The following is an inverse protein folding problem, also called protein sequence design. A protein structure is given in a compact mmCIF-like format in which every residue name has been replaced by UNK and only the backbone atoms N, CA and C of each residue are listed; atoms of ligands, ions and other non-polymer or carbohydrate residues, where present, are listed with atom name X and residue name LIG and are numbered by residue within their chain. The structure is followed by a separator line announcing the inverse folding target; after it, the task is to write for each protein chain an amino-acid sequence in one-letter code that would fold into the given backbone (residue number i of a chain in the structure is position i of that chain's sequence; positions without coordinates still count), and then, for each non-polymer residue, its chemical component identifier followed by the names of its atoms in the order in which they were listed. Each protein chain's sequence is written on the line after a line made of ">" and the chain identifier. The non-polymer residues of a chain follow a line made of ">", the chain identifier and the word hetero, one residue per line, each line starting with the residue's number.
data_IF_846142136991
#
_entry.id   IF_846142136991
#
_cell.length_a   1.000
_cell.length_b   1.000
_cell.length_c   1.000
_cell.angle_alpha   90.00
_cell.angle_beta   90.00
_cell.angle_gamma   90.00
#
_symmetry.space_group_name_H-M   'P 1'
#
loop_
_entity.id
_entity.type
_entity.pdbx_description
1 polymer ?
#
# COMPACT_ATOMS: atom_id res chain seq x y z
N UNK A 1 -13.49 -0.55 38.44
CA UNK A 1 -13.46 -0.97 36.72
C UNK A 1 -12.13 -0.46 36.69
N UNK A 2 -11.19 -1.28 36.16
CA UNK A 2 -9.54 -0.83 35.52
C UNK A 2 -10.13 0.36 34.30
N UNK A 3 -9.61 1.40 34.62
CA UNK A 3 -9.12 1.86 33.50
C UNK A 3 -9.05 1.08 31.72
N UNK A 4 -9.60 1.69 30.94
CA UNK A 4 -8.94 0.81 29.94
C UNK A 4 -8.28 2.27 29.62
N UNK A 5 -6.77 2.06 29.37
CA UNK A 5 -5.93 2.66 29.06
C UNK A 5 -5.94 1.87 27.23
N UNK A 6 -5.14 2.76 26.27
CA UNK A 6 -4.52 2.43 25.29
C UNK A 6 -3.07 1.24 25.59
N UNK A 7 -3.09 0.09 24.59
CA UNK A 7 -1.66 -0.52 24.72
C UNK A 7 -0.80 0.06 24.36
N UNK A 8 0.69 -0.12 25.05
CA UNK A 8 1.97 0.34 24.83
C UNK A 8 2.57 0.36 23.40
N UNK A 9 1.62 -0.48 22.41
CA UNK A 9 2.01 -1.01 21.76
C UNK A 9 1.22 -0.45 20.17
N UNK A 10 2.49 -0.42 18.94
CA UNK A 10 1.91 -0.04 17.45
C UNK A 10 1.72 -1.13 16.30
N UNK A 11 0.77 -1.20 15.88
CA UNK A 11 0.64 -1.68 14.76
C UNK A 11 1.40 -1.30 13.28
N UNK A 12 2.24 -2.20 13.06
CA UNK A 12 2.54 -1.70 10.94
C UNK A 12 2.18 -2.79 10.56
N UNK A 13 2.21 -1.95 9.23
CA UNK A 13 1.81 -2.74 7.98
C UNK A 13 2.91 -3.86 7.80
N UNK A 14 2.80 -5.20 7.40
CA UNK A 14 3.81 -6.16 7.46
C UNK A 14 3.80 -6.55 5.49
N UNK A 15 2.48 -6.63 5.26
CA UNK A 15 2.20 -7.16 3.96
C UNK A 15 0.98 -6.81 3.79
N UNK A 16 0.82 -6.33 2.25
CA UNK A 16 -0.63 -6.37 1.51
C UNK A 16 -0.85 -7.63 0.51
N UNK A 17 -1.79 -8.55 0.77
CA UNK A 17 -1.89 -9.51 -0.22
C UNK A 17 -3.36 -8.88 -1.29
N UNK A 18 -2.89 -8.98 -2.12
CA UNK A 18 -4.23 -9.06 -3.13
C UNK A 18 -3.24 -7.62 -4.53
N UNK A 19 -3.88 -7.60 -5.27
CA UNK A 19 -3.77 -6.86 -6.50
C UNK A 19 -5.39 -6.65 -6.92
N UNK A 20 -5.48 -4.66 -6.92
CA UNK A 20 -6.89 -4.39 -7.82
C UNK A 20 -7.11 -4.53 -9.55
N UNK A 21 -7.01 -5.97 -10.01
CA UNK A 21 -7.03 -6.14 -11.54
C UNK A 21 -8.53 -5.72 -12.19
N UNK A 22 -9.66 -5.79 -11.00
CA UNK A 22 -11.06 -6.78 -11.78
C UNK A 22 -11.55 -4.85 -12.18
N UNK A 23 -11.07 -3.98 -11.52
CA UNK A 23 -11.79 -2.73 -11.34
C UNK A 23 -11.35 -1.64 -11.22
N UNK A 24 -10.24 -1.53 -11.79
CA UNK A 24 -9.21 -0.35 -12.12
C UNK A 24 -8.06 -0.66 -13.42
N UNK A 25 -8.04 0.11 -13.84
CA UNK A 25 -6.98 0.28 -15.25
C UNK A 25 -5.83 0.97 -14.58
N UNK A 26 -4.89 0.89 -15.49
CA UNK A 26 -3.48 2.06 -15.45
C UNK A 26 -3.36 2.14 -14.00
N UNK A 27 -2.95 0.85 -13.52
CA UNK A 27 -2.58 0.79 -11.69
C UNK A 27 -1.41 -0.07 -11.54
N UNK A 28 -0.62 -0.44 -12.58
CA UNK A 28 0.25 -1.28 -11.95
C UNK A 28 1.78 -0.50 -13.21
N UNK A 29 2.68 -0.35 -12.54
CA UNK A 29 3.59 0.54 -13.04
C UNK A 29 5.44 -0.30 -12.79
N UNK A 30 6.09 -0.14 -13.52
CA UNK A 30 7.72 -0.14 -12.97
C UNK A 30 8.08 1.17 -12.78
N UNK A 31 9.47 1.04 -11.58
CA UNK A 31 10.16 2.28 -11.41
C UNK A 31 11.09 2.01 -12.20
N UNK A 32 12.44 3.20 -12.16
CA UNK A 32 13.59 2.90 -13.24
C UNK A 32 14.54 1.63 -12.51
N UNK A 33 14.23 1.86 -11.35
CA UNK A 33 15.02 0.55 -10.24
C UNK A 33 14.01 -0.92 -10.50
N UNK A 34 13.26 -1.16 -11.21
CA UNK A 34 12.88 -2.32 -11.81
C UNK A 34 11.45 -2.60 -10.45
N UNK A 35 11.00 -1.68 -9.92
CA UNK A 35 10.33 -2.06 -8.33
C UNK A 35 8.73 -1.87 -8.89
N UNK A 36 8.00 -2.63 -8.45
CA UNK A 36 6.46 -2.99 -8.86
C UNK A 36 6.08 -1.84 -8.10
N UNK A 37 5.40 -1.16 -8.65
CA UNK A 37 4.29 0.08 -8.07
C UNK A 37 2.72 -0.05 -8.74
N UNK A 38 1.97 -0.50 -7.54
CA UNK A 38 0.38 -0.90 -7.82
C UNK A 38 -0.20 -0.24 -6.14
N UNK A 39 -1.47 0.17 -6.32
CA UNK A 39 -2.31 0.41 -5.00
C UNK A 39 -3.66 -0.87 -4.92
N UNK A 40 -3.93 -0.12 -3.61
CA UNK A 40 -5.24 -1.46 -3.04
C UNK A 40 -5.82 -0.57 -2.33
N UNK A 41 -7.27 -0.58 -2.13
CA UNK A 41 -7.75 0.26 -0.84
C UNK A 41 -7.13 1.85 -1.44
N UNK A 42 -6.93 2.46 0.32
CA UNK A 42 -6.28 3.81 -0.04
C UNK A 42 -4.58 3.52 0.15
N UNK A 43 -4.01 2.49 -0.26
CA UNK A 43 -2.56 2.06 0.16
C UNK A 43 -2.06 2.23 -0.87
N UNK A 44 -0.80 2.78 -1.39
CA UNK A 44 -0.17 2.54 -2.64
C UNK A 44 1.28 2.09 -2.36
N UNK A 45 1.29 1.07 -3.16
CA UNK A 45 2.75 -0.34 -2.74
C UNK A 45 3.80 -0.32 -3.90
N UNK A 46 4.32 0.09 -3.15
CA UNK A 46 6.03 -0.53 -3.76
C UNK A 46 6.53 -1.49 -3.28
N UNK A 47 6.62 -2.91 -4.43
CA UNK A 47 7.25 -3.80 -4.38
C UNK A 47 8.65 -4.25 -5.07
N UNK A 48 9.85 -4.39 -4.18
CA UNK A 48 10.99 -5.20 -4.41
C UNK A 48 10.67 -6.69 -5.11
N UNK A 49 10.75 -6.97 -6.00
CA UNK A 49 10.77 -8.37 -6.15
C UNK A 49 12.15 -9.15 -5.37
N UNK A 50 13.49 -8.35 -5.66
CA UNK A 50 14.42 -8.98 -5.73
C UNK A 50 14.88 -8.93 -4.13
N UNK A 51 14.07 -7.93 -3.21
CA UNK A 51 14.28 -7.94 -1.71
C UNK A 51 13.27 -8.83 -1.12
N UNK A 52 12.04 -8.83 -1.78
CA UNK A 52 10.82 -9.67 -1.31
C UNK A 52 10.39 -8.72 -0.19
N UNK A 53 10.44 -7.54 -0.81
CA UNK A 53 10.04 -6.03 0.12
C UNK A 53 8.51 -5.47 -0.26
N UNK A 54 8.48 -4.99 0.39
CA UNK A 54 6.77 -4.15 0.28
C UNK A 54 6.99 -2.35 0.74
N UNK A 55 7.23 -1.35 0.64
CA UNK A 55 7.33 -0.08 0.91
C UNK A 55 5.64 0.08 0.40
N UNK A 56 4.93 1.36 1.90
CA UNK A 56 3.45 1.63 1.70
C UNK A 56 3.38 3.16 1.96
N UNK A 57 2.78 3.42 0.73
CA UNK A 57 2.41 4.74 0.97
C UNK A 57 0.78 5.24 1.22
N UNK A 58 0.38 5.58 2.61
CA UNK A 58 -0.87 5.92 3.59
C UNK A 58 -1.55 7.61 3.51
N UNK A 59 -0.80 8.19 2.84
CA UNK A 59 -1.56 9.41 2.30
C UNK A 59 -3.00 10.07 1.90
N UNK A 60 -3.53 8.57 1.70
CA UNK A 60 -5.00 8.91 0.93
C UNK A 60 -5.82 8.28 2.50
N UNK A 61 -6.88 9.04 2.44
CA UNK A 61 -8.17 8.60 3.78
C UNK A 61 -8.78 8.05 3.09
N UNK A 62 -9.08 8.16 1.72
CA UNK A 62 -9.91 6.85 1.24
C UNK A 62 -10.01 5.78 -0.18
N UNK A 63 -9.69 5.25 -0.45
CA UNK A 63 -9.83 4.30 -1.66
C UNK A 63 -9.15 5.29 -2.82
N UNK A 64 -7.96 4.19 -3.43
CA UNK A 64 -7.09 5.15 -4.46
C UNK A 64 -7.62 5.01 -6.02
N UNK A 65 -8.25 5.40 -6.64
CA UNK A 65 -8.93 4.88 -7.62
C UNK A 65 -8.01 4.65 -9.15
N UNK A 66 -7.11 5.92 -9.31
CA UNK A 66 -6.12 6.07 -10.58
C UNK A 66 -4.74 6.71 -10.03
N UNK A 67 -4.11 6.73 -10.76
CA UNK A 67 -2.91 7.31 -10.98
C UNK A 67 -3.15 8.79 -11.64
N UNK A 68 -2.09 9.97 -10.69
CA UNK A 68 -2.44 10.85 -11.69
C UNK A 68 -0.64 11.76 -12.21
N UNK A 69 -0.70 11.36 -13.19
CA UNK A 69 0.80 11.90 -14.15
C UNK A 69 0.90 13.37 -13.98
N UNK A 70 1.87 13.58 -13.25
CA UNK A 70 1.96 15.09 -13.68
C UNK A 70 2.08 15.67 -15.47
#
# INVERSE_FOLDING_TARGET
>A
MAARSAPSCHLRFKWVYSYRGHQCHNNLYYTVATEIVYFVAGVGIVYSPREHRQKFYRGHSDDIIRYLPE
#
